data_IF_536628949959
#
_entry.id   IF_536628949959
#
_cell.length_a   1.000
_cell.length_b   1.000
_cell.length_c   1.000
_cell.angle_alpha   90.00
_cell.angle_beta   90.00
_cell.angle_gamma   90.00
#
_symmetry.space_group_name_H-M   'P 1'
#
loop_
_entity.id
_entity.type
_entity.pdbx_description
1 polymer ?
#
# COMPACT_ATOMS: atom_id res chain seq x y z
N UNK A 1 -2.54 10.05 15.00
CA UNK A 1 -1.41 10.33 14.34
C UNK A 1 -1.05 8.29 14.26
N UNK A 2 -0.99 8.36 15.52
CA UNK A 2 -0.79 6.39 15.95
C UNK A 2 -1.55 5.41 15.00
N UNK A 3 -2.60 5.84 14.94
CA UNK A 3 -3.21 4.63 14.24
C UNK A 3 -2.84 4.22 12.58
N UNK A 4 -2.58 5.72 11.76
CA UNK A 4 -2.29 5.74 10.78
C UNK A 4 -0.82 5.23 10.22
N UNK A 5 0.12 5.12 11.80
CA UNK A 5 1.51 4.77 11.78
C UNK A 5 1.56 3.02 11.70
N UNK A 6 0.20 2.70 12.25
CA UNK A 6 0.31 0.89 12.40
C UNK A 6 -0.08 0.69 11.20
N UNK A 7 -0.96 1.18 9.96
CA UNK A 7 -1.25 0.67 8.80
C UNK A 7 -0.07 0.74 8.23
N UNK A 8 1.01 1.72 7.54
CA UNK A 8 2.09 2.02 7.07
C UNK A 8 3.07 0.76 7.62
N UNK A 9 3.36 0.17 8.90
CA UNK A 9 4.23 0.07 9.27
C UNK A 9 3.77 -1.99 8.87
N UNK A 10 2.74 -2.38 9.02
CA UNK A 10 2.30 -3.57 8.50
C UNK A 10 1.97 -3.51 7.05
N UNK A 11 1.83 -2.99 5.87
CA UNK A 11 2.05 -3.10 4.72
C UNK A 11 3.49 -2.80 4.55
N UNK A 12 4.75 -2.03 5.19
CA UNK A 12 6.24 -2.43 4.81
C UNK A 12 6.67 -3.74 5.34
N UNK A 13 6.11 -4.33 6.18
CA UNK A 13 7.00 -5.38 6.96
C UNK A 13 6.10 -6.55 6.56
N UNK A 14 4.83 -6.74 5.71
CA UNK A 14 4.28 -7.34 5.03
C UNK A 14 5.34 -7.60 3.56
N UNK A 15 5.48 -6.43 2.82
CA UNK A 15 6.21 -6.51 1.81
C UNK A 15 7.54 -6.63 1.96
N UNK A 16 8.27 -6.56 3.17
CA UNK A 16 9.71 -7.23 3.33
C UNK A 16 9.78 -9.05 4.17
N UNK A 17 8.85 -9.42 4.05
CA UNK A 17 8.96 -10.72 4.71
C UNK A 17 8.21 -11.29 3.37
N UNK A 18 7.87 -11.10 2.26
CA UNK A 18 7.69 -11.77 1.19
C UNK A 18 7.04 -13.24 1.05
N UNK A 19 6.15 -13.72 1.86
CA UNK A 19 5.30 -14.69 1.97
C UNK A 19 3.69 -14.44 1.56
N UNK A 20 3.53 -15.78 1.29
CA UNK A 20 1.76 -15.97 0.55
C UNK A 20 0.95 -15.36 1.68
N UNK A 21 1.55 -15.44 2.93
CA UNK A 21 0.27 -15.21 4.49
C UNK A 21 0.81 -13.51 4.53
N UNK A 22 1.49 -12.71 3.60
CA UNK A 22 1.52 -11.45 3.99
C UNK A 22 0.98 -10.98 3.20
N UNK A 23 0.78 -11.14 1.58
CA UNK A 23 0.31 -10.60 0.67
C UNK A 23 -1.43 -10.80 1.23
N UNK A 24 -1.73 -12.02 1.92
CA UNK A 24 -3.54 -12.14 2.53
C UNK A 24 -3.34 -11.02 3.41
N UNK A 25 -2.99 -10.95 4.36
CA UNK A 25 -2.55 -10.28 5.68
C UNK A 25 -2.96 -8.76 4.74
N UNK A 26 -2.23 -8.07 3.56
CA UNK A 26 -2.25 -6.94 3.15
C UNK A 26 -3.52 -6.54 2.93
N UNK A 27 -3.60 -7.46 1.48
CA UNK A 27 -5.14 -7.44 1.17
C UNK A 27 -6.21 -6.95 2.01
N UNK A 28 -6.72 -7.97 3.02
CA UNK A 28 -7.50 -8.35 3.66
C UNK A 28 -7.44 -6.30 4.39
N UNK A 29 -6.27 -6.10 4.62
CA UNK A 29 -6.00 -5.33 5.59
C UNK A 29 -6.37 -3.44 4.75
N UNK A 30 -5.88 -3.90 3.29
CA UNK A 30 -6.08 -2.66 2.42
C UNK A 30 -7.90 -2.63 2.04
N UNK A 31 -8.62 -3.94 1.75
CA UNK A 31 -10.09 -3.78 2.25
C UNK A 31 -10.69 -3.07 3.28
N UNK A 32 -10.30 -3.65 4.70
CA UNK A 32 -10.69 -2.93 5.66
C UNK A 32 -10.23 -1.64 6.14
N UNK A 33 -9.43 -0.78 5.66
CA UNK A 33 -9.40 0.39 5.93
C UNK A 33 -9.98 1.17 5.87
N UNK A 34 -10.13 1.93 7.06
CA UNK A 34 -11.17 2.97 7.74
C UNK A 34 -11.42 3.99 6.82
N UNK A 35 -12.24 4.53 6.65
CA UNK A 35 -12.70 6.11 5.79
C UNK A 35 -11.69 7.19 5.82
N UNK A 36 -10.88 7.08 7.51
CA UNK A 36 -10.12 8.12 7.67
C UNK A 36 -8.84 7.88 6.96
N UNK A 37 -8.32 6.84 6.54
CA UNK A 37 -7.30 6.18 5.56
C UNK A 37 -7.10 6.02 4.29
N UNK A 38 -8.18 5.61 4.00
CA UNK A 38 -8.67 5.59 2.43
C UNK A 38 -7.76 6.84 1.12
N UNK A 39 -7.37 8.23 2.05
CA UNK A 39 -6.92 9.35 1.54
C UNK A 39 -5.41 9.94 1.92
N UNK A 40 -5.50 8.60 2.78
CA UNK A 40 -3.44 8.80 3.32
C UNK A 40 -2.57 8.49 2.31
N UNK A 41 -1.98 9.30 2.11
CA UNK A 41 -0.87 9.12 1.14
C UNK A 41 0.21 8.24 1.31
N UNK A 42 0.65 8.21 2.57
CA UNK A 42 1.68 7.26 3.26
C UNK A 42 1.35 6.38 3.51
N UNK A 43 -0.01 5.85 3.45
CA UNK A 43 -0.76 4.39 3.82
C UNK A 43 -0.84 4.00 2.71
N UNK A 44 -1.15 4.80 1.47
CA UNK A 44 -1.69 4.06 0.25
C UNK A 44 -0.28 3.75 -0.61
N UNK A 45 0.94 4.45 -0.41
CA UNK A 45 2.10 4.21 -0.61
C UNK A 45 2.86 3.15 -0.14
N UNK A 46 2.63 2.90 0.80
CA UNK A 46 3.01 1.77 1.88
C UNK A 46 2.31 0.20 0.91
N UNK A 47 0.88 0.28 0.98
CA UNK A 47 0.37 -0.48 0.40
C UNK A 47 0.60 -0.78 -1.25
N UNK A 48 0.71 0.04 -2.13
CA UNK A 48 0.92 0.03 -3.41
C UNK A 48 2.55 -0.51 -3.73
N UNK A 49 4.00 0.06 -2.84
CA UNK A 49 4.97 -0.72 -2.41
C UNK A 49 4.58 -2.63 -2.40
N UNK A 50 3.97 -3.02 -1.53
CA UNK A 50 3.75 -4.05 -0.97
C UNK A 50 3.11 -4.96 -2.10
N UNK A 51 1.96 -4.28 -2.73
CA UNK A 51 1.61 -4.94 -4.20
C UNK A 51 2.50 -5.41 -5.31
N UNK A 52 3.28 -4.29 -4.57
CA UNK A 52 4.16 -4.31 -6.40
C UNK A 52 5.40 -5.43 -6.24
N UNK A 53 5.50 -5.39 -4.81
CA UNK A 53 6.89 -6.27 -4.32
C UNK A 53 6.12 -7.97 -4.55
N UNK A 54 4.88 -7.86 -4.36
CA UNK A 54 4.27 -9.19 -4.35
C UNK A 54 3.80 -9.90 -6.12
N UNK A 55 4.44 -8.73 -6.71
CA UNK A 55 4.46 -9.08 -8.41
C UNK A 55 2.59 -8.90 -8.44
N UNK A 56 1.97 -7.95 -7.76
CA UNK A 56 0.32 -7.35 -8.10
C UNK A 56 0.05 -6.21 -8.50
N UNK A 57 0.19 -6.49 -9.65
CA UNK A 57 -0.18 -4.91 -10.36
C UNK A 57 -0.95 -4.45 -10.54
N UNK A 58 -2.29 -5.33 -10.60
CA UNK A 58 -3.80 -4.58 -10.44
C UNK A 58 -3.66 -3.92 -9.63
N UNK A 59 -3.58 -4.71 -8.28
CA UNK A 59 -3.83 -4.11 -7.04
C UNK A 59 -2.60 -3.08 -7.09
N UNK A 60 -1.57 -2.91 -7.14
CA UNK A 60 -0.84 -1.65 -7.63
C UNK A 60 -1.32 -0.25 -7.93
N UNK A 61 -1.76 -0.71 -9.75
CA UNK A 61 -2.53 0.25 -10.21
C UNK A 61 -3.57 0.82 -9.32
N UNK A 62 -4.52 -0.30 -8.89
CA UNK A 62 -5.81 0.64 -8.91
C UNK A 62 -5.52 1.12 -7.39
N UNK A 63 -4.34 1.06 -6.37
CA UNK A 63 -4.16 1.23 -5.56
C UNK A 63 -3.58 3.47 -5.68
N UNK A 64 -2.68 3.24 -6.85
CA UNK A 64 -2.07 4.79 -7.36
C UNK A 64 -3.25 5.49 -7.68
N UNK A 65 -4.35 4.57 -8.63
CA UNK A 65 -5.31 5.95 -8.85
C UNK A 65 -5.93 6.13 -7.76
N UNK A 66 -6.04 5.67 -6.65
CA UNK A 66 -6.60 5.96 -5.26
C UNK A 66 -6.33 7.25 -4.60
N UNK A 67 -4.87 7.10 -4.80
CA UNK A 67 -4.10 8.61 -4.34
C UNK A 67 -4.91 9.71 -4.88
N UNK A 68 -4.93 10.63 -3.78
CA UNK A 68 -5.80 12.27 -4.60
C UNK A 68 -4.39 12.96 -4.88
N UNK A 69 -3.64 12.88 -4.16
CA UNK A 69 -2.39 13.97 -4.16
C UNK A 69 -1.15 13.24 -4.51
N UNK A 70 -0.69 13.05 -5.58
CA UNK A 70 -0.02 11.96 -6.40
C UNK A 70 1.31 13.12 -6.56
N UNK A 71 2.19 12.91 -4.99
CA UNK A 71 3.30 13.28 -5.04
C UNK A 71 4.95 12.95 -6.16
N UNK A 72 6.06 12.79 -6.08
CA UNK A 72 7.38 12.02 -7.04
C UNK A 72 6.94 10.97 -6.71
N UNK A 73 7.03 10.86 -5.04
CA UNK A 73 7.12 9.55 -4.87
C UNK A 73 6.17 8.46 -5.25
N UNK A 74 4.36 8.90 -5.12
CA UNK A 74 3.71 7.72 -5.56
C UNK A 74 4.22 7.50 -7.16
N UNK A 75 4.36 8.39 -8.34
CA UNK A 75 4.91 8.14 -9.31
C UNK A 75 5.87 6.91 -9.82
N UNK A 76 7.05 7.61 -8.84
CA UNK A 76 8.20 6.75 -8.67
C UNK A 76 7.79 5.15 -8.52
N UNK A 77 6.92 4.96 -7.14
CA UNK A 77 6.91 3.51 -6.84
C UNK A 77 5.45 2.93 -8.03
N UNK A 78 4.96 3.65 -8.85
CA UNK A 78 4.44 2.93 -9.84
C UNK A 78 5.36 2.72 -11.18
N UNK A 79 6.18 3.47 -11.19
CA UNK A 79 7.03 3.18 -12.68
C UNK A 79 8.84 2.61 -12.19
N UNK A 80 8.62 2.06 -11.32
CA UNK A 80 9.16 0.93 -10.72
C UNK A 80 8.94 -0.18 -11.47
N UNK A 81 9.55 -0.14 -12.71
CA UNK A 81 9.82 -1.75 -13.25
C UNK A 81 11.37 -1.62 -13.00
#
# INVERSE_FOLDING_TARGET
EVEHAIYTMVFNDCAKLGSDRAITIGNTLFHELPDSCKNNTAILTSAMDMFMKFGDIENAERVFYLIQDKDTISYGALMIV
#
